data_IF_097911934858
#
_entry.id   IF_097911934858
#
_cell.length_a   1.000
_cell.length_b   1.000
_cell.length_c   1.000
_cell.angle_alpha   90.00
_cell.angle_beta   90.00
_cell.angle_gamma   90.00
#
_symmetry.space_group_name_H-M   'P 1'
#
loop_
_entity.id
_entity.type
_entity.pdbx_description
1 polymer ?
#
# COMPACT_ATOMS: atom_id res chain seq x y z
N UNK A 1 5.49 -33.66 7.47
CA UNK A 1 4.76 -32.51 8.15
C UNK A 1 3.36 -32.17 8.97
N UNK A 2 3.58 -31.72 10.41
CA UNK A 2 2.56 -32.08 11.56
C UNK A 2 1.70 -31.14 10.80
N UNK A 3 0.52 -31.35 10.97
CA UNK A 3 -0.73 -29.95 10.85
C UNK A 3 -0.19 -28.85 12.09
N UNK A 4 0.17 -29.46 13.61
CA UNK A 4 0.58 -28.84 14.46
C UNK A 4 1.83 -27.37 14.17
N UNK A 5 2.87 -27.87 13.12
CA UNK A 5 4.22 -27.39 12.78
C UNK A 5 3.61 -26.31 11.36
N UNK A 6 2.58 -26.93 10.60
CA UNK A 6 2.05 -25.72 9.62
C UNK A 6 1.15 -24.86 10.13
N UNK A 7 0.50 -25.12 10.86
CA UNK A 7 -0.33 -24.11 11.91
C UNK A 7 0.63 -22.87 12.68
N UNK A 8 1.58 -23.35 13.32
CA UNK A 8 2.48 -22.63 13.93
C UNK A 8 3.26 -21.73 13.04
N UNK A 9 3.72 -22.41 11.91
CA UNK A 9 4.38 -21.49 10.84
C UNK A 9 3.36 -20.34 10.19
N UNK A 10 2.21 -21.35 9.79
CA UNK A 10 1.42 -19.90 9.52
C UNK A 10 0.73 -18.90 10.13
N UNK A 11 0.70 -19.18 11.08
CA UNK A 11 -0.04 -18.17 12.57
C UNK A 11 1.41 -17.08 12.47
N UNK A 12 3.12 -17.71 12.71
CA UNK A 12 3.83 -16.46 12.80
C UNK A 12 3.78 -16.05 11.34
N UNK A 13 3.69 -16.14 10.00
CA UNK A 13 3.97 -15.54 9.04
C UNK A 13 2.60 -14.26 9.02
N UNK A 14 1.23 -14.96 9.19
CA UNK A 14 0.37 -14.03 8.95
C UNK A 14 0.31 -13.11 10.11
N UNK A 15 0.71 -13.28 11.50
CA UNK A 15 0.94 -12.42 12.47
C UNK A 15 2.06 -11.28 12.01
N UNK A 16 3.46 -11.54 11.45
CA UNK A 16 4.03 -11.05 10.66
C UNK A 16 3.96 -10.15 9.63
N UNK A 17 2.80 -10.50 9.12
CA UNK A 17 2.21 -9.67 7.69
C UNK A 17 1.40 -8.70 8.23
N UNK A 18 0.17 -8.67 9.08
CA UNK A 18 -0.03 -8.25 9.77
C UNK A 18 0.57 -7.00 10.66
N UNK A 19 1.65 -7.19 11.19
CA UNK A 19 2.47 -6.22 12.14
C UNK A 19 3.19 -5.34 10.80
N UNK A 20 3.60 -5.69 9.61
CA UNK A 20 4.15 -5.00 8.64
C UNK A 20 3.30 -4.10 8.26
N UNK A 21 2.35 -4.57 7.64
CA UNK A 21 1.18 -3.84 6.61
C UNK A 21 0.62 -2.71 7.85
N UNK A 22 0.35 -2.98 9.29
CA UNK A 22 -0.15 -2.07 10.14
C UNK A 22 1.19 -0.77 9.92
N UNK A 23 2.45 -1.14 10.21
CA UNK A 23 3.15 0.06 10.26
C UNK A 23 3.08 0.47 9.03
N UNK A 24 3.08 -0.33 7.59
CA UNK A 24 2.67 0.42 6.30
C UNK A 24 2.45 1.60 6.58
N UNK A 25 0.54 1.14 6.43
CA UNK A 25 -0.77 1.98 7.03
C UNK A 25 -0.64 3.20 7.47
N UNK A 26 0.14 3.23 8.91
CA UNK A 26 0.95 4.56 9.63
C UNK A 26 2.14 5.08 8.83
N UNK A 27 2.93 5.03 8.58
CA UNK A 27 4.08 5.51 7.88
C UNK A 27 4.07 6.05 6.62
N UNK A 28 3.02 4.95 5.68
CA UNK A 28 2.61 5.94 4.29
C UNK A 28 1.71 6.97 4.42
N UNK A 29 0.88 7.33 5.58
CA UNK A 29 0.16 8.52 6.24
C UNK A 29 1.28 9.79 6.89
N UNK A 30 2.86 9.28 6.79
CA UNK A 30 3.26 10.55 7.60
C UNK A 30 3.79 11.32 6.43
N UNK A 31 4.41 12.60 6.47
CA UNK A 31 4.33 13.61 5.46
C UNK A 31 6.42 13.28 5.35
N UNK A 32 6.97 12.99 7.04
CA UNK A 32 8.43 12.73 6.72
C UNK A 32 8.82 11.76 5.68
N UNK A 33 7.86 10.74 5.34
CA UNK A 33 8.00 9.29 4.43
C UNK A 33 7.21 9.37 3.61
N UNK A 34 7.18 10.69 2.97
CA UNK A 34 6.26 10.91 1.75
C UNK A 34 7.54 10.82 0.45
N UNK A 35 8.49 10.91 0.78
CA UNK A 35 9.74 10.90 -0.22
C UNK A 35 9.78 9.27 -0.88
N UNK A 36 9.82 8.43 0.37
CA UNK A 36 10.19 6.36 0.27
C UNK A 36 8.53 6.10 0.00
N UNK A 37 7.27 6.79 0.07
CA UNK A 37 6.23 5.79 -0.34
C UNK A 37 5.22 6.51 -1.51
N UNK A 38 5.74 7.98 -1.80
CA UNK A 38 4.70 8.50 -2.51
C UNK A 38 6.36 9.62 -3.91
N UNK A 39 6.60 8.73 -4.13
CA UNK A 39 7.80 9.61 -5.33
C UNK A 39 7.04 10.10 -6.29
N UNK A 40 6.19 9.37 -6.72
CA UNK A 40 5.58 9.66 -8.12
C UNK A 40 4.57 10.59 -8.00
N UNK A 41 3.86 10.80 -6.91
CA UNK A 41 2.77 12.01 -6.10
C UNK A 41 3.90 13.53 -6.26
N UNK A 42 5.03 13.25 -5.33
CA UNK A 42 6.00 14.42 -5.20
C UNK A 42 6.23 14.64 -6.35
N UNK A 43 6.90 13.79 -7.31
CA UNK A 43 7.50 14.01 -8.68
C UNK A 43 6.38 14.79 -9.93
N UNK A 44 5.16 14.58 -9.54
CA UNK A 44 4.00 15.02 -10.84
C UNK A 44 3.42 16.24 -9.81
N UNK A 45 3.25 16.76 -8.96
CA UNK A 45 2.49 17.75 -7.74
C UNK A 45 3.19 18.24 -6.64
N UNK A 46 4.26 17.90 -6.32
CA UNK A 46 5.42 18.65 -5.60
C UNK A 46 4.50 18.57 -3.83
N UNK A 47 5.05 19.11 -2.83
CA UNK A 47 4.71 18.65 -1.15
C UNK A 47 3.65 19.70 -1.18
N UNK A 48 3.12 20.81 -1.78
CA UNK A 48 2.02 21.35 -1.60
C UNK A 48 0.28 20.57 -1.51
N UNK A 49 0.28 19.70 -2.34
CA UNK A 49 -1.11 19.04 -2.00
C UNK A 49 -0.87 17.76 -1.42
N UNK A 50 0.25 17.42 -0.91
CA UNK A 50 0.17 15.90 0.03
C UNK A 50 0.16 16.33 1.29
N UNK A 51 0.54 17.99 1.27
CA UNK A 51 0.73 18.38 3.03
C UNK A 51 -1.08 18.84 3.11
N UNK A 52 -1.50 19.54 2.45
CA UNK A 52 -3.21 19.51 2.51
C UNK A 52 -3.97 18.41 2.78
N UNK A 53 -3.86 17.30 2.12
CA UNK A 53 -4.13 15.74 2.01
C UNK A 53 -4.05 15.16 3.65
N UNK A 54 -2.62 15.37 4.48
CA UNK A 54 -2.11 15.43 5.26
C UNK A 54 -2.65 16.04 6.81
N UNK A 55 -2.26 16.99 5.98
CA UNK A 55 -2.90 18.46 7.59
C UNK A 55 -4.67 18.14 7.87
N UNK A 56 -5.33 17.59 7.00
CA UNK A 56 -6.75 17.74 7.28
C UNK A 56 -6.84 16.18 7.98
N UNK A 57 -5.95 15.14 7.98
CA UNK A 57 -5.93 14.07 8.79
C UNK A 57 -5.50 13.93 10.18
N UNK A 58 -5.24 15.38 11.03
CA UNK A 58 -5.08 15.04 12.54
C UNK A 58 -4.07 13.69 12.87
N UNK A 59 -4.89 13.41 14.30
CA UNK A 59 -4.33 12.29 14.46
C UNK A 59 -5.00 10.99 13.99
N UNK A 60 -5.70 11.29 12.96
CA UNK A 60 -6.45 9.38 12.19
C UNK A 60 -5.03 9.08 11.66
N UNK A 61 -4.00 9.87 11.04
CA UNK A 61 -2.93 9.91 10.34
C UNK A 61 -2.16 8.38 11.21
N UNK A 62 -2.29 8.28 12.10
CA UNK A 62 -1.60 7.28 13.29
C UNK A 62 -2.34 6.29 13.16
N UNK A 63 -4.02 5.95 12.65
CA UNK A 63 -4.80 4.85 12.98
C UNK A 63 -4.38 3.81 11.26
N UNK A 64 -3.64 2.87 11.94
CA UNK A 64 -3.68 2.24 10.21
C UNK A 64 -5.03 1.91 10.10
N UNK A 65 -5.34 2.03 8.39
CA UNK A 65 -6.01 1.76 7.67
C UNK A 65 -6.10 0.55 6.46
N UNK A 66 -6.94 0.31 6.32
CA UNK A 66 -6.42 -0.80 4.64
C UNK A 66 -7.35 -0.22 3.55
N UNK A 67 -7.77 1.11 3.64
CA UNK A 67 -8.59 1.89 2.85
C UNK A 67 -7.47 1.71 1.41
N UNK A 68 -6.03 1.63 1.55
CA UNK A 68 -5.20 1.83 0.27
C UNK A 68 -4.96 0.68 -0.67
N UNK A 69 -5.25 -0.58 0.49
CA UNK A 69 -5.57 -2.07 -0.23
C UNK A 69 -6.67 -2.13 -1.08
N UNK A 70 -8.05 -1.35 -0.68
CA UNK A 70 -9.20 -1.23 -1.93
C UNK A 70 -9.20 -0.69 -2.64
N UNK A 71 -8.24 0.91 -2.46
CA UNK A 71 -8.42 1.62 -3.51
C UNK A 71 -7.35 1.01 -4.55
N UNK A 72 -6.51 0.34 -3.86
CA UNK A 72 -5.18 -0.29 -5.24
C UNK A 72 -6.06 -1.35 -6.35
N UNK A 73 -7.29 -2.48 -4.99
CA UNK A 73 -8.02 -3.04 -5.69
C UNK A 73 -8.99 -2.38 -6.90
N UNK A 74 -9.81 -1.76 -6.62
CA UNK A 74 -10.77 -0.80 -7.47
C UNK A 74 -10.22 -0.10 -8.54
N UNK A 75 -9.13 0.17 -8.53
CA UNK A 75 -7.69 0.97 -9.91
C UNK A 75 -8.65 0.17 -11.30
N UNK A 76 -8.84 0.69 -12.07
CA UNK A 76 -9.57 -0.13 -13.56
C UNK A 76 -8.38 -0.74 -14.31
N UNK A 77 -7.94 -1.75 -15.36
CA UNK A 77 -7.07 -1.88 -16.30
C UNK A 77 -6.22 -0.39 -16.91
N UNK A 78 -7.25 0.46 -17.35
CA UNK A 78 -6.92 1.43 -18.14
C UNK A 78 -6.54 2.14 -17.29
N UNK A 79 -7.07 2.88 -16.60
CA UNK A 79 -6.42 3.98 -15.41
C UNK A 79 -5.09 3.54 -15.10
N UNK A 80 -4.93 2.01 -14.85
CA UNK A 80 -3.91 1.15 -14.49
C UNK A 80 -2.62 1.53 -15.57
N UNK A 81 -2.99 1.23 -16.60
CA UNK A 81 -1.89 1.23 -18.13
C UNK A 81 -1.76 2.96 -18.25
N UNK A 82 -2.61 3.32 -18.33
CA UNK A 82 -2.08 5.26 -18.03
C UNK A 82 -1.18 5.62 -17.09
N UNK A 83 -1.14 5.50 -15.80
CA UNK A 83 -0.63 5.78 -14.56
C UNK A 83 0.34 4.71 -14.35
N UNK A 84 0.56 3.41 -14.58
CA UNK A 84 2.14 2.71 -14.29
C UNK A 84 2.52 2.19 -16.11
N UNK A 85 1.96 2.22 -16.85
CA UNK A 85 2.14 2.11 -17.61
C UNK A 85 2.10 0.53 -18.36
N UNK A 86 2.86 -0.34 -19.70
CA UNK A 86 2.16 -1.63 -19.75
C UNK A 86 3.20 -2.47 -19.33
N UNK A 87 4.25 -2.75 -19.06
CA UNK A 87 5.13 -3.52 -18.19
C UNK A 87 4.20 -3.91 -16.71
N UNK A 88 3.91 -2.99 -16.00
CA UNK A 88 3.13 -3.26 -15.00
C UNK A 88 2.19 -3.55 -14.84
N UNK A 89 1.20 -3.29 -16.07
CA UNK A 89 0.25 -4.39 -16.05
C UNK A 89 0.31 -5.48 -16.36
N UNK A 90 1.33 -5.84 -17.59
CA UNK A 90 1.70 -6.95 -17.93
C UNK A 90 1.93 -8.10 -16.20
N UNK A 91 2.97 -7.11 -15.48
CA UNK A 91 3.29 -7.93 -14.56
C UNK A 91 2.21 -8.16 -13.36
N UNK A 92 0.89 -7.34 -13.21
CA UNK A 92 -0.33 -7.37 -12.90
C UNK A 92 -0.58 -8.54 -12.98
N UNK A 93 -1.09 -9.04 -14.25
CA UNK A 93 -1.64 -9.94 -15.22
C UNK A 93 -1.14 -11.14 -15.00
N UNK A 94 0.36 -11.51 -14.97
CA UNK A 94 0.81 -12.57 -14.40
C UNK A 94 0.41 -12.89 -13.03
N UNK A 95 -0.17 -12.11 -11.69
CA UNK A 95 -0.40 -12.53 -10.66
C UNK A 95 -2.01 -12.80 -10.75
N UNK A 96 -2.43 -12.13 -11.37
CA UNK A 96 -4.14 -12.65 -11.37
C UNK A 96 -4.26 -13.92 -12.08
N UNK A 97 -3.61 -13.92 -13.34
CA UNK A 97 -3.51 -15.68 -14.21
C UNK A 97 -3.17 -16.68 -12.87
N UNK A 98 -2.03 -16.54 -12.36
CA UNK A 98 -1.72 -17.47 -11.27
C UNK A 98 -2.29 -18.15 -10.38
#
# INVERSE_FOLDING_TARGET
MNAQGLLASAGINIGLAIVVLTFFSIFKKQLCSAPVYLPKKLATGGIGPLQEELEGSGFSRFLPSASWSLRALRLSEDEFLQTCGLDALVILRLFKLG
#
